data_IF_412159914723
#
_entry.id   IF_412159914723
#
_cell.length_a   1.000
_cell.length_b   1.000
_cell.length_c   1.000
_cell.angle_alpha   90.00
_cell.angle_beta   90.00
_cell.angle_gamma   90.00
#
_symmetry.space_group_name_H-M   'P 1'
#
loop_
_entity.id
_entity.type
_entity.pdbx_description
1 polymer ?
#
# COMPACT_ATOMS: atom_id res chain seq x y z
N UNK A 1 0.66 20.22 -9.46
CA UNK A 1 0.00 18.77 -9.43
C UNK A 1 0.47 17.99 -8.74
N UNK A 2 0.77 18.50 -7.74
CA UNK A 2 1.43 17.61 -6.63
C UNK A 2 0.06 17.57 -4.83
N UNK A 3 -0.73 17.85 -4.93
CA UNK A 3 -1.48 17.74 -4.00
C UNK A 3 -2.42 17.12 -3.98
N UNK A 4 -3.06 16.42 -5.37
CA UNK A 4 -3.82 14.99 -5.23
C UNK A 4 -3.26 13.78 -4.96
N UNK A 5 -1.69 13.84 -4.58
CA UNK A 5 -1.35 12.14 -4.62
C UNK A 5 -1.98 12.26 -2.99
N UNK A 6 -1.78 12.60 -2.65
CA UNK A 6 -1.91 12.99 -0.82
C UNK A 6 -3.23 12.21 0.01
N UNK A 7 -4.62 12.03 -1.03
CA UNK A 7 -5.51 11.51 -0.80
C UNK A 7 -5.57 10.11 -1.16
N UNK A 8 -5.32 9.59 -1.93
CA UNK A 8 -5.42 8.07 -2.86
C UNK A 8 -4.37 7.60 -1.39
N UNK A 9 -3.66 7.67 -1.00
CA UNK A 9 -2.29 7.24 -0.30
C UNK A 9 -3.55 5.80 1.10
N UNK A 10 -4.62 7.02 1.38
CA UNK A 10 -5.06 6.53 3.01
C UNK A 10 -5.34 4.82 2.96
N UNK A 11 -6.21 4.89 1.40
CA UNK A 11 -7.16 3.52 1.26
C UNK A 11 -6.07 2.28 1.43
N UNK A 12 -5.17 2.27 1.38
CA UNK A 12 -4.59 1.11 1.40
C UNK A 12 -3.52 0.64 2.66
N UNK A 13 -3.33 1.94 3.09
CA UNK A 13 -2.52 1.65 4.53
C UNK A 13 -3.71 1.58 5.51
N UNK A 14 -5.40 1.78 5.47
CA UNK A 14 -6.37 1.23 6.48
C UNK A 14 -6.57 -0.08 5.76
N UNK A 15 -6.86 -0.63 4.69
CA UNK A 15 -6.72 -2.01 4.10
C UNK A 15 -5.62 -3.35 4.57
N UNK A 16 -4.92 -2.28 4.64
CA UNK A 16 -3.29 -3.25 5.31
C UNK A 16 -3.48 -3.65 7.02
N UNK A 17 -3.95 -2.34 7.84
CA UNK A 17 -4.27 -2.12 9.12
C UNK A 17 -4.91 -3.27 9.58
N UNK A 18 -6.32 -3.01 8.61
CA UNK A 18 -7.02 -3.87 9.01
C UNK A 18 -6.97 -5.79 8.79
N UNK A 19 -6.29 -5.70 7.61
CA UNK A 19 -6.03 -7.04 7.26
C UNK A 19 -4.89 -7.66 8.15
N UNK A 20 -3.90 -7.22 8.73
CA UNK A 20 -3.37 -7.62 9.90
C UNK A 20 -3.68 -7.59 11.46
N UNK A 21 -4.70 -6.78 11.39
CA UNK A 21 -5.82 -6.88 12.57
C UNK A 21 -6.45 -8.15 12.97
N UNK A 22 -6.88 -8.13 11.61
CA UNK A 22 -8.12 -9.74 11.53
C UNK A 22 -6.99 -10.94 11.78
N UNK A 23 -5.95 -10.99 11.03
CA UNK A 23 -4.97 -12.38 11.06
C UNK A 23 -4.13 -11.81 12.65
N UNK A 24 -4.00 -11.11 13.55
CA UNK A 24 -3.23 -11.27 14.69
C UNK A 24 -4.13 -10.68 15.86
N UNK A 25 -5.20 -11.05 15.98
CA UNK A 25 -6.45 -10.90 17.30
C UNK A 25 -5.67 -10.65 18.13
N UNK A 26 -5.95 -9.37 19.03
CA UNK A 26 -5.47 -9.29 20.31
C UNK A 26 -3.68 -9.04 20.22
N UNK A 27 -2.94 -8.90 19.61
CA UNK A 27 -1.38 -8.48 19.60
C UNK A 27 -1.16 -7.25 19.33
N UNK A 28 -0.23 -6.54 19.62
CA UNK A 28 0.65 -5.52 19.81
C UNK A 28 0.57 -5.58 18.10
N UNK A 29 0.21 -4.33 17.45
CA UNK A 29 0.48 -4.20 15.82
C UNK A 29 1.81 -2.62 15.96
N UNK A 30 3.07 -2.99 15.96
CA UNK A 30 4.07 -1.73 14.90
C UNK A 30 4.54 -2.59 13.90
N UNK A 31 4.45 -1.31 12.56
CA UNK A 31 4.66 -1.22 11.41
C UNK A 31 4.70 0.34 11.01
N UNK A 32 5.86 0.37 9.93
CA UNK A 32 5.71 1.37 9.47
C UNK A 32 4.98 1.96 7.94
N UNK A 33 3.56 1.72 7.80
CA UNK A 33 2.94 2.01 6.49
C UNK A 33 3.16 2.88 5.20
N UNK A 34 3.97 4.22 6.07
CA UNK A 34 4.80 4.71 4.48
C UNK A 34 6.34 4.25 4.39
N UNK A 35 6.63 3.35 4.92
CA UNK A 35 8.14 2.52 4.54
C UNK A 35 7.50 1.64 3.28
N UNK A 36 6.42 1.10 3.66
CA UNK A 36 5.59 -0.33 2.83
C UNK A 36 5.18 0.55 1.34
N UNK A 37 4.35 1.50 1.54
CA UNK A 37 4.62 2.13 0.48
C UNK A 37 5.00 2.58 -0.73
N UNK A 38 6.38 3.11 0.02
CA UNK A 38 7.81 3.35 -1.08
C UNK A 38 8.00 2.46 -0.91
N UNK A 39 8.26 1.23 -0.47
CA UNK A 39 8.97 0.09 -1.33
C UNK A 39 7.76 -0.72 -2.54
N UNK A 40 6.58 -0.80 -2.14
CA UNK A 40 5.79 -1.40 -3.34
C UNK A 40 5.74 0.13 -4.56
N UNK A 41 5.99 0.94 -4.60
CA UNK A 41 6.40 2.34 -5.41
C UNK A 41 7.70 1.83 -6.58
N UNK A 42 8.86 2.03 -5.68
CA UNK A 42 9.84 1.24 -6.02
C UNK A 42 9.55 -0.23 -7.02
N UNK A 43 9.05 -0.94 -6.66
CA UNK A 43 8.57 -2.36 -7.14
C UNK A 43 7.69 -1.86 -8.68
N UNK A 44 6.69 -1.37 -8.33
CA UNK A 44 6.00 -0.93 -8.87
C UNK A 44 6.78 -0.53 -10.89
N UNK A 45 7.48 0.38 -10.22
CA UNK A 45 8.22 1.29 -11.06
C UNK A 45 9.10 -0.22 -12.39
N UNK A 46 10.01 -1.23 -11.37
CA UNK A 46 10.15 -2.16 -12.17
C UNK A 46 9.90 -3.02 -12.85
N UNK A 47 8.25 -3.15 -11.72
CA UNK A 47 7.01 -4.33 -12.12
C UNK A 47 6.36 -4.36 -14.34
N UNK A 48 6.66 -5.39 -14.55
CA UNK A 48 5.67 -5.36 -16.24
C UNK A 48 4.16 -5.91 -16.59
N UNK A 49 3.81 -5.55 -17.48
CA UNK A 49 2.99 -6.64 -17.83
C UNK A 49 1.45 -6.71 -17.00
N UNK A 50 1.04 -7.94 -16.60
CA UNK A 50 0.08 -8.37 -15.70
C UNK A 50 0.66 -8.12 -14.07
N UNK A 51 1.88 -8.15 -13.52
CA UNK A 51 2.36 -7.50 -12.72
C UNK A 51 2.30 -6.44 -12.04
N UNK A 52 2.43 -5.31 -13.59
CA UNK A 52 2.09 -3.78 -12.80
C UNK A 52 0.94 -3.41 -12.85
N UNK A 53 0.37 -3.74 -13.79
CA UNK A 53 -1.06 -3.47 -13.82
C UNK A 53 -1.91 -4.16 -12.51
N UNK A 54 -1.85 -5.20 -11.80
CA UNK A 54 -2.09 -5.88 -10.86
C UNK A 54 -1.42 -4.85 -9.39
N UNK A 55 -0.20 -4.37 -9.67
CA UNK A 55 0.48 -3.44 -8.56
C UNK A 55 -0.55 -1.82 -8.80
N UNK A 56 -0.62 -1.34 -9.88
CA UNK A 56 -1.72 -0.20 -9.99
C UNK A 56 -3.19 -0.14 -9.49
N UNK A 57 -3.33 -1.25 -9.69
CA UNK A 57 -5.20 -1.17 -9.02
C UNK A 57 -5.08 -1.50 -7.67
N UNK A 58 -3.75 -2.37 -6.64
CA UNK A 58 -3.89 -2.12 -5.51
C UNK A 58 -3.56 -1.05 -5.27
N UNK A 59 -2.16 -0.23 -5.56
CA UNK A 59 -2.23 1.20 -5.04
C UNK A 59 -2.88 1.71 -5.44
N UNK A 60 -3.62 1.91 -6.15
CA UNK A 60 -4.72 3.14 -6.79
C UNK A 60 -3.79 4.13 -7.74
N UNK A 61 -3.04 3.81 -8.30
CA UNK A 61 -2.24 4.71 -9.24
C UNK A 61 -2.83 5.02 -10.77
#
# INVERSE_FOLDING_TARGET
>A
MIVLAKIRDIDMIEKLVSAIQKSQTNENIFISPSSIAIALSMTYNGARGKTQNAMAKTLNF
#
